data_IF_547619013732
#
_entry.id   IF_547619013732
#
_cell.length_a   1.000
_cell.length_b   1.000
_cell.length_c   1.000
_cell.angle_alpha   90.00
_cell.angle_beta   90.00
_cell.angle_gamma   90.00
#
_symmetry.space_group_name_H-M   'P 1'
#
loop_
_entity.id
_entity.type
_entity.pdbx_description
1 polymer ?
#
# COMPACT_ATOMS: atom_id res chain seq x y z
N UNK A 1 49.45 4.28 -28.21
CA UNK A 1 48.42 4.07 -28.23
C UNK A 1 47.69 5.29 -27.13
N UNK A 2 47.14 5.93 -28.31
CA UNK A 2 46.59 7.24 -28.00
C UNK A 2 45.14 7.68 -26.41
N UNK A 3 45.62 8.07 -25.82
CA UNK A 3 44.51 8.47 -24.31
C UNK A 3 43.02 8.18 -24.72
N UNK A 4 42.73 8.77 -25.66
CA UNK A 4 41.27 8.52 -26.61
C UNK A 4 41.14 7.12 -26.72
N UNK A 5 41.88 5.44 -26.62
CA UNK A 5 41.60 4.30 -26.75
C UNK A 5 41.05 3.94 -25.40
N UNK A 6 41.93 4.50 -24.34
CA UNK A 6 41.23 4.09 -22.84
C UNK A 6 39.80 4.57 -22.29
N UNK A 7 39.64 5.68 -23.01
CA UNK A 7 38.13 6.15 -22.15
C UNK A 7 36.53 5.40 -23.22
N UNK A 8 37.03 5.30 -24.61
CA UNK A 8 36.28 4.33 -25.46
C UNK A 8 36.26 2.69 -24.62
N UNK A 9 37.09 2.44 -23.99
CA UNK A 9 36.74 0.91 -23.51
C UNK A 9 36.46 1.04 -22.31
N UNK A 10 36.57 1.93 -21.62
CA UNK A 10 35.73 2.43 -19.87
C UNK A 10 34.55 2.52 -20.04
N UNK A 11 33.98 3.10 -21.11
CA UNK A 11 32.36 3.36 -21.44
C UNK A 11 32.07 2.49 -21.79
N UNK A 12 32.32 1.68 -22.80
CA UNK A 12 31.99 0.62 -23.31
C UNK A 12 31.47 -0.78 -22.56
N UNK A 13 32.40 -1.21 -21.20
CA UNK A 13 32.50 -1.45 -20.60
C UNK A 13 31.31 -1.56 -19.17
N UNK A 14 31.42 0.07 -18.72
CA UNK A 14 30.32 0.26 -17.93
C UNK A 14 28.97 0.18 -18.78
N UNK A 15 28.76 0.00 -20.00
CA UNK A 15 27.40 0.42 -21.05
C UNK A 15 27.30 -0.92 -20.99
N UNK A 16 28.13 -2.09 -20.99
CA UNK A 16 27.40 -3.44 -20.56
C UNK A 16 27.48 -4.09 -19.54
N UNK A 17 28.21 -3.75 -18.75
CA UNK A 17 27.87 -3.83 -17.19
C UNK A 17 26.00 -3.17 -16.63
N UNK A 18 26.04 -1.92 -16.99
CA UNK A 18 24.85 -1.55 -16.97
C UNK A 18 23.89 -1.96 -17.91
N UNK A 19 23.81 -2.56 -19.15
CA UNK A 19 22.70 -3.37 -19.90
C UNK A 19 22.36 -4.80 -19.10
N UNK A 20 23.74 -5.53 -18.30
CA UNK A 20 23.34 -6.89 -17.93
C UNK A 20 23.05 -6.64 -16.68
N UNK A 21 22.82 -5.63 -15.52
CA UNK A 21 22.11 -5.69 -14.33
C UNK A 21 20.77 -4.88 -15.08
N UNK A 22 20.56 -4.55 -15.71
CA UNK A 22 18.77 -4.35 -16.49
C UNK A 22 18.78 -5.35 -16.82
N UNK A 23 19.06 -6.56 -17.61
CA UNK A 23 18.68 -7.76 -18.58
C UNK A 23 18.58 -8.65 -17.28
N UNK A 24 19.46 -8.33 -15.77
CA UNK A 24 18.79 -9.43 -14.96
C UNK A 24 17.54 -9.01 -14.46
N UNK A 25 17.39 -7.81 -14.51
CA UNK A 25 16.02 -7.47 -13.70
C UNK A 25 14.76 -7.65 -14.59
N UNK A 26 14.54 -7.94 -15.67
CA UNK A 26 13.70 -8.53 -16.10
C UNK A 26 13.33 -9.81 -16.32
N UNK A 27 14.21 -10.55 -15.82
CA UNK A 27 13.67 -12.11 -15.63
C UNK A 27 12.83 -13.04 -14.33
N UNK A 28 12.73 -12.32 -13.77
CA UNK A 28 12.18 -12.47 -12.46
C UNK A 28 10.16 -11.82 -12.75
N UNK A 29 9.95 -12.13 -14.04
CA UNK A 29 8.33 -11.97 -13.98
C UNK A 29 7.68 -13.73 -13.38
N UNK A 30 7.37 -13.72 -12.57
CA UNK A 30 6.43 -14.64 -12.34
C UNK A 30 5.13 -15.24 -12.29
N UNK A 31 4.44 -15.94 -12.68
CA UNK A 31 2.87 -15.85 -13.23
C UNK A 31 2.12 -15.15 -12.10
N UNK A 32 1.34 -14.53 -11.93
CA UNK A 32 0.24 -14.30 -10.48
C UNK A 32 -0.40 -15.41 -10.86
N UNK A 33 -0.69 -16.46 -9.77
CA UNK A 33 -1.27 -17.66 -9.60
C UNK A 33 -2.54 -17.20 -9.14
N UNK A 34 -3.40 -17.12 -9.47
CA UNK A 34 -4.94 -17.57 -8.69
C UNK A 34 -4.78 -18.33 -7.98
N UNK A 35 -5.34 -17.56 -6.50
CA UNK A 35 -5.37 -18.92 -5.53
C UNK A 35 -6.57 -19.55 -6.13
N UNK A 36 -6.41 -20.87 -6.34
CA UNK A 36 -7.74 -22.25 -6.38
C UNK A 36 -8.14 -22.21 -4.99
N UNK A 37 -9.57 -22.47 -4.72
CA UNK A 37 -9.61 -22.85 -3.54
C UNK A 37 -9.24 -24.43 -3.23
N UNK A 38 -8.59 -25.01 -2.37
CA UNK A 38 -7.93 -26.06 -2.07
C UNK A 38 -9.62 -27.28 -2.39
N UNK A 39 -8.86 -28.68 -2.93
CA UNK A 39 -9.86 -29.33 -3.42
C UNK A 39 -10.32 -30.16 -1.90
N UNK A 40 -11.78 -29.97 -2.29
CA UNK A 40 -13.18 -30.32 -1.37
C UNK A 40 -14.06 -31.47 -1.57
N UNK A 41 -13.79 -32.46 -0.85
CA UNK A 41 -14.96 -33.47 -0.93
C UNK A 41 -16.25 -33.48 -0.29
N UNK A 42 -17.22 -32.82 -1.04
CA UNK A 42 -18.64 -32.57 -0.22
C UNK A 42 -19.03 -33.52 0.84
N UNK A 43 -18.71 -34.66 0.21
CA UNK A 43 -19.22 -35.97 0.80
C UNK A 43 -19.14 -36.37 1.97
N UNK A 44 -17.33 -35.64 2.37
CA UNK A 44 -16.72 -36.24 3.66
C UNK A 44 -17.61 -35.59 5.07
N UNK A 45 -18.22 -34.53 4.86
CA UNK A 45 -18.79 -33.97 6.01
C UNK A 45 -20.58 -34.32 6.31
N UNK A 46 -20.75 -34.95 7.17
CA UNK A 46 -22.14 -35.30 7.47
C UNK A 46 -22.57 -34.06 8.01
N UNK A 47 -24.19 -34.25 7.22
CA UNK A 47 -25.78 -33.00 7.43
C UNK A 47 -25.92 -32.96 8.42
N UNK A 48 -26.58 -32.10 9.30
CA UNK A 48 -27.90 -32.04 9.87
C UNK A 48 -28.83 -32.43 9.67
N UNK A 49 -29.92 -33.42 10.54
CA UNK A 49 -30.78 -34.14 9.94
C UNK A 49 -31.96 -33.17 8.89
N UNK A 50 -32.25 -31.92 9.61
CA UNK A 50 -33.03 -31.03 8.57
C UNK A 50 -32.41 -29.62 8.19
N UNK A 51 -31.87 -29.49 6.59
CA UNK A 51 -31.63 -28.54 6.46
C UNK A 51 -32.54 -27.21 6.25
N UNK A 52 -33.76 -27.73 6.30
CA UNK A 52 -34.87 -26.63 6.11
C UNK A 52 -34.36 -25.64 7.48
N UNK A 53 -33.83 -26.15 8.35
CA UNK A 53 -33.85 -25.46 10.15
C UNK A 53 -32.59 -24.76 10.07
N UNK A 54 -31.87 -25.31 8.79
CA UNK A 54 -30.67 -24.16 8.49
C UNK A 54 -30.50 -23.17 8.10
N UNK A 55 -30.51 -21.84 8.81
CA UNK A 55 -30.32 -20.72 8.19
C UNK A 55 -29.02 -20.13 8.20
N UNK A 56 -28.56 -19.32 7.00
CA UNK A 56 -27.34 -18.53 7.00
C UNK A 56 -27.87 -16.99 6.84
N UNK A 57 -26.84 -16.25 7.56
CA UNK A 57 -26.62 -14.54 7.18
C UNK A 57 -25.50 -14.19 6.97
N UNK A 58 -25.66 -13.38 5.90
CA UNK A 58 -24.60 -11.80 5.88
C UNK A 58 -24.01 -11.13 7.12
N UNK A 59 -22.86 -11.15 7.84
CA UNK A 59 -22.39 -10.68 8.73
C UNK A 59 -22.03 -9.31 8.14
N UNK A 60 -22.11 -8.03 7.75
CA UNK A 60 -20.93 -6.81 7.85
C UNK A 60 -21.21 -6.01 8.70
N UNK A 61 -19.64 -5.83 8.95
CA UNK A 61 -19.34 -5.16 10.38
C UNK A 61 -18.62 -3.74 9.46
N UNK A 62 -19.24 -2.59 9.63
CA UNK A 62 -18.53 -0.80 9.24
C UNK A 62 -17.01 -1.00 9.54
N UNK A 63 -16.33 0.14 8.68
CA UNK A 63 -15.24 0.41 9.11
C UNK A 63 -15.03 1.16 10.23
N UNK A 64 -13.76 1.33 10.99
CA UNK A 64 -13.33 1.76 12.90
C UNK A 64 -12.24 2.68 12.41
N UNK A 65 -11.79 2.42 13.78
CA UNK A 65 -10.50 3.33 13.99
C UNK A 65 -9.53 2.89 13.68
N UNK A 66 -9.10 1.68 14.07
CA UNK A 66 -8.08 0.98 13.84
C UNK A 66 -7.32 1.03 12.34
N UNK A 67 -6.32 1.22 12.33
CA UNK A 67 -5.49 0.58 10.68
C UNK A 67 -6.27 -0.39 9.90
N UNK A 68 -5.94 -1.33 10.41
CA UNK A 68 -6.74 -2.75 9.96
C UNK A 68 -8.43 -3.06 9.86
N UNK A 69 -9.59 -1.98 10.31
CA UNK A 69 -10.70 -1.66 10.27
C UNK A 69 -10.83 -1.07 9.38
N UNK A 70 -10.03 -0.35 8.67
CA UNK A 70 -10.74 0.74 7.72
C UNK A 70 -11.43 0.03 6.40
N UNK A 71 -11.66 -1.01 6.48
CA UNK A 71 -11.69 -1.62 5.36
C UNK A 71 -13.35 -2.10 5.36
N UNK A 72 -13.80 -2.39 6.66
CA UNK A 72 -14.65 -2.67 7.16
C UNK A 72 -14.39 -4.46 7.51
N UNK A 73 -15.56 -5.22 7.89
CA UNK A 73 -14.99 -6.70 7.91
C UNK A 73 -16.48 -7.63 7.67
N UNK A 74 -16.23 -8.75 6.70
CA UNK A 74 -17.58 -9.50 6.82
C UNK A 74 -17.44 -11.15 7.51
N UNK A 75 -18.45 -11.27 7.78
CA UNK A 75 -18.36 -13.04 8.95
C UNK A 75 -19.99 -13.30 7.77
N UNK A 76 -19.87 -14.84 8.34
CA UNK A 76 -20.70 -15.45 8.37
C UNK A 76 -21.60 -16.18 9.33
N UNK A 77 -22.60 -16.18 9.54
CA UNK A 77 -23.58 -16.43 10.91
C UNK A 77 -24.13 -17.83 10.40
N UNK A 78 -24.55 -19.05 11.00
CA UNK A 78 -25.02 -20.08 11.13
C UNK A 78 -26.42 -20.73 11.99
N UNK A 79 -27.26 -20.22 11.78
CA UNK A 79 -28.01 -21.07 13.01
C UNK A 79 -29.06 -22.30 12.46
N UNK A 80 -28.54 -23.20 13.22
CA UNK A 80 -29.55 -24.73 13.22
C UNK A 80 -30.97 -24.62 13.95
N UNK A 81 -32.04 -24.64 14.05
CA UNK A 81 -33.25 -24.94 15.11
C UNK A 81 -32.79 -26.21 15.59
N UNK A 82 -32.55 -27.43 15.31
CA UNK A 82 -32.53 -28.15 15.73
C UNK A 82 -31.81 -28.66 16.47
N UNK A 83 -30.49 -28.29 16.62
CA UNK A 83 -29.58 -28.87 17.33
C UNK A 83 -29.53 -27.18 18.17
N UNK A 84 -29.92 -25.95 18.25
CA UNK A 84 -29.96 -24.58 18.67
C UNK A 84 -28.29 -24.34 18.44
N UNK A 85 -27.66 -24.77 17.27
CA UNK A 85 -26.30 -24.47 17.41
C UNK A 85 -26.63 -22.89 16.73
N UNK A 86 -25.49 -21.81 17.53
CA UNK A 86 -25.30 -20.73 16.36
C UNK A 86 -23.95 -20.29 16.46
N UNK A 87 -23.62 -19.76 15.59
CA UNK A 87 -22.01 -19.60 15.10
C UNK A 87 -21.99 -18.77 14.01
N UNK A 88 -20.87 -17.73 14.42
CA UNK A 88 -20.24 -16.93 13.60
C UNK A 88 -18.95 -17.33 12.99
N UNK A 89 -18.55 -17.60 11.59
CA UNK A 89 -17.47 -17.95 11.00
C UNK A 89 -16.80 -16.91 10.46
N UNK A 90 -15.73 -16.58 10.84
CA UNK A 90 -15.14 -15.09 10.89
C UNK A 90 -13.58 -15.60 10.53
N UNK A 91 -13.16 -15.39 9.54
CA UNK A 91 -11.84 -15.20 8.62
C UNK A 91 -11.49 -13.96 8.65
N UNK A 92 -10.19 -13.91 9.60
CA UNK A 92 -9.21 -12.34 9.61
C UNK A 92 -8.85 -12.41 11.17
N UNK A 93 -8.99 -13.74 11.58
CA UNK A 93 -8.02 -13.41 13.38
C UNK A 93 -6.77 -14.49 12.89
N UNK A 94 -6.21 -13.20 13.15
CA UNK A 94 -4.45 -13.72 13.07
C UNK A 94 -3.56 -12.79 14.84
N UNK A 95 -2.20 -13.61 14.62
CA UNK A 95 -1.55 -13.82 16.23
C UNK A 95 -0.87 -12.07 15.55
N UNK A 96 -0.53 -11.76 17.23
CA UNK A 96 -0.17 -10.54 17.34
C UNK A 96 0.56 -11.02 18.79
N UNK A 97 0.66 -12.11 18.91
CA UNK A 97 1.67 -12.20 20.35
C UNK A 97 2.88 -11.91 20.12
N UNK A 98 3.67 -12.63 18.82
CA UNK A 98 4.47 -11.86 18.76
C UNK A 98 5.41 -10.29 18.92
N UNK A 99 4.33 -9.50 19.36
CA UNK A 99 4.40 -7.92 19.02
C UNK A 99 4.47 -7.32 17.96
N UNK A 100 4.26 -5.85 17.77
CA UNK A 100 4.27 -4.99 16.52
C UNK A 100 5.25 -5.15 15.22
N UNK A 101 6.51 -5.72 15.45
CA UNK A 101 7.56 -4.84 14.73
C UNK A 101 7.64 -6.63 14.19
N UNK A 102 7.90 -7.47 14.51
CA UNK A 102 7.22 -9.28 13.97
C UNK A 102 6.32 -9.09 12.95
N UNK A 103 4.89 -8.57 13.77
CA UNK A 103 4.05 -8.16 12.77
C UNK A 103 3.94 -7.68 11.56
N UNK A 104 4.34 -6.54 11.78
CA UNK A 104 4.85 -5.74 10.54
C UNK A 104 5.98 -6.35 9.72
N UNK A 105 6.71 -6.70 10.16
CA UNK A 105 7.92 -7.23 9.41
C UNK A 105 7.17 -8.63 8.71
N UNK A 106 6.09 -9.46 8.82
CA UNK A 106 5.51 -10.68 8.11
C UNK A 106 4.69 -9.55 7.32
N UNK A 107 3.84 -9.10 7.44
CA UNK A 107 2.95 -8.15 6.71
C UNK A 107 3.86 -7.37 5.50
N UNK A 108 5.31 -7.20 5.55
CA UNK A 108 5.71 -6.46 4.57
C UNK A 108 6.17 -7.65 3.98
N UNK A 109 6.80 -8.76 4.26
CA UNK A 109 7.17 -10.08 3.76
C UNK A 109 5.85 -10.84 2.66
N UNK A 110 4.70 -10.26 2.98
CA UNK A 110 3.24 -11.45 2.43
C UNK A 110 3.06 -12.21 3.22
N UNK A 111 4.19 -12.63 4.52
CA UNK A 111 3.47 -13.64 5.01
C UNK A 111 2.46 -13.21 6.14
N UNK A 112 1.35 -13.76 5.98
CA UNK A 112 0.37 -13.30 6.76
C UNK A 112 -0.41 -14.60 6.63
N UNK A 113 -0.42 -15.37 7.45
CA UNK A 113 -1.38 -16.30 8.20
C UNK A 113 -2.46 -16.16 9.17
N UNK A 114 -3.68 -16.27 8.37
CA UNK A 114 -5.03 -15.94 8.99
C UNK A 114 -5.71 -16.93 9.01
N UNK A 115 -6.95 -17.15 9.96
CA UNK A 115 -7.83 -18.29 10.47
C UNK A 115 -8.51 -18.33 9.96
N UNK A 116 -9.58 -19.03 10.17
CA UNK A 116 -10.80 -19.02 10.07
C UNK A 116 -11.43 -19.67 11.77
N UNK A 117 -12.32 -18.71 12.29
CA UNK A 117 -12.48 -19.29 13.90
C UNK A 117 -14.22 -19.07 14.04
N UNK A 118 -14.82 -19.82 14.49
CA UNK A 118 -16.44 -20.33 14.63
C UNK A 118 -16.36 -19.89 16.36
N UNK A 119 -17.18 -18.61 16.59
CA UNK A 119 -17.27 -18.64 17.51
C UNK A 119 -19.25 -17.82 18.25
N UNK A 120 -19.50 -18.36 19.13
CA UNK A 120 -20.90 -17.73 19.68
C UNK A 120 -20.63 -16.14 18.56
N UNK A 121 -22.63 -15.95 18.56
CA UNK A 121 -22.68 -14.45 18.21
C UNK A 121 -22.49 -13.03 19.31
N UNK A 122 -22.57 -13.78 20.51
CA UNK A 122 -22.66 -12.52 21.66
C UNK A 122 -21.01 -12.23 21.84
N UNK A 123 -20.11 -13.17 21.63
CA UNK A 123 -18.65 -12.79 21.48
C UNK A 123 -18.15 -11.90 20.71
N UNK A 124 -18.55 -12.24 19.58
CA UNK A 124 -18.03 -11.10 18.01
C UNK A 124 -19.17 -9.68 18.04
N UNK A 125 -20.20 -9.77 18.82
CA UNK A 125 -21.28 -8.83 18.67
C UNK A 125 -20.65 -7.46 20.22
N UNK A 126 -20.22 -8.15 20.80
CA UNK A 126 -19.24 -7.63 22.37
C UNK A 126 -18.24 -6.70 21.61
N UNK A 127 -17.44 -8.00 20.94
CA UNK A 127 -16.15 -7.05 20.20
C UNK A 127 -16.40 -6.28 19.63
N UNK A 128 -17.06 -6.13 18.49
CA UNK A 128 -17.51 -4.88 17.54
C UNK A 128 -18.22 -3.59 18.34
N UNK A 129 -19.14 -4.01 19.36
CA UNK A 129 -19.51 -2.77 20.07
C UNK A 129 -18.49 -2.13 21.08
N UNK A 130 -17.64 -2.80 21.46
CA UNK A 130 -16.36 -2.29 21.90
C UNK A 130 -15.40 -1.63 21.37
N UNK A 131 -15.50 -1.72 19.80
CA UNK A 131 -14.48 -1.31 18.93
C UNK A 131 -15.80 -0.07 18.23
N UNK A 132 -16.95 0.02 19.02
CA UNK A 132 -17.79 1.76 18.43
C UNK A 132 -18.14 0.67 16.59
N UNK A 133 -18.33 -0.28 15.91
CA UNK A 133 -18.69 -0.50 14.70
C UNK A 133 -20.19 -0.84 14.21
N UNK A 134 -20.78 -0.32 13.55
CA UNK A 134 -22.01 -0.43 12.86
C UNK A 134 -21.98 -2.28 12.06
N UNK A 135 -23.09 -2.82 12.57
CA UNK A 135 -22.99 -4.05 11.99
C UNK A 135 -24.64 -4.56 11.57
N UNK A 136 -24.32 -4.78 10.42
CA UNK A 136 -25.93 -5.35 9.96
C UNK A 136 -26.06 -6.92 9.55
N UNK A 137 -26.96 -7.45 9.37
CA UNK A 137 -27.24 -9.25 9.70
C UNK A 137 -28.07 -8.88 8.50
N UNK A 138 -28.31 -10.02 7.76
CA UNK A 138 -29.41 -10.43 6.49
C UNK A 138 -29.02 -11.45 6.29
N UNK A 139 -30.30 -12.07 6.21
CA UNK A 139 -30.42 -13.73 6.06
C UNK A 139 -30.20 -13.94 4.60
N UNK A 140 -29.54 -15.44 3.89
CA UNK A 140 -29.29 -15.48 3.16
C UNK A 140 -30.14 -16.31 2.78
N UNK A 141 -30.84 -16.24 1.56
CA UNK A 141 -32.07 -17.01 1.10
C UNK A 141 -31.64 -18.43 0.00
N UNK A 142 -31.06 -19.39 0.50
CA UNK A 142 -30.95 -20.54 -0.06
C UNK A 142 -31.72 -21.96 -0.23
N UNK A 143 -31.44 -22.35 -0.96
CA UNK A 143 -32.08 -23.71 -1.57
C UNK A 143 -31.29 -24.72 -0.28
N UNK A 144 -32.20 -25.98 0.08
CA UNK A 144 -31.37 -27.28 0.40
C UNK A 144 -30.53 -27.27 0.03
N UNK A 145 -30.28 -27.87 -1.00
CA UNK A 145 -28.75 -28.49 -1.90
C UNK A 145 -27.94 -27.25 -1.85
N UNK A 146 -28.44 -26.22 -1.79
CA UNK A 146 -27.30 -24.74 -1.54
C UNK A 146 -26.58 -24.73 -0.38
N UNK A 147 -27.72 -24.66 0.58
CA UNK A 147 -26.92 -25.12 1.75
C UNK A 147 -26.32 -26.11 2.13
N UNK A 148 -26.65 -27.15 1.85
CA UNK A 148 -25.54 -28.05 2.18
C UNK A 148 -24.07 -27.77 1.51
N UNK A 149 -24.24 -27.76 0.21
CA UNK A 149 -22.74 -27.20 -0.22
C UNK A 149 -22.15 -26.49 0.66
N UNK A 150 -22.76 -25.55 1.32
CA UNK A 150 -21.91 -24.37 2.07
C UNK A 150 -21.84 -24.86 3.65
N UNK A 151 -22.92 -25.76 4.10
CA UNK A 151 -22.50 -26.30 5.94
C UNK A 151 -20.93 -27.25 5.20
N UNK A 152 -20.93 -27.79 4.27
CA UNK A 152 -20.06 -29.19 4.42
C UNK A 152 -18.58 -27.91 4.08
N UNK A 153 -18.43 -27.09 3.04
CA UNK A 153 -17.40 -25.93 3.13
C UNK A 153 -17.13 -26.03 4.54
N UNK A 154 -17.84 -24.94 5.30
CA UNK A 154 -17.42 -24.49 6.58
C UNK A 154 -16.87 -25.29 7.28
N UNK A 155 -17.52 -26.80 7.60
CA UNK A 155 -17.35 -27.84 8.17
C UNK A 155 -15.86 -28.38 7.91
N UNK A 156 -15.34 -28.32 6.65
CA UNK A 156 -14.18 -28.54 6.09
C UNK A 156 -13.28 -27.59 6.63
N UNK A 157 -13.77 -26.42 6.58
CA UNK A 157 -12.59 -25.20 6.78
C UNK A 157 -12.35 -25.00 8.34
N UNK A 158 -13.07 -25.31 9.04
CA UNK A 158 -13.15 -25.48 10.33
C UNK A 158 -12.16 -25.94 10.54
N UNK A 159 -11.58 -27.56 9.47
CA UNK A 159 -10.62 -28.79 10.29
C UNK A 159 -9.32 -28.02 10.21
N UNK A 160 -8.32 -28.16 11.44
CA UNK A 160 -7.26 -28.07 11.76
C UNK A 160 -5.59 -27.63 10.73
N UNK A 161 -6.20 -28.56 9.52
CA UNK A 161 -5.21 -28.57 8.40
C UNK A 161 -5.82 -27.46 7.39
N UNK A 162 -7.28 -27.00 7.45
CA UNK A 162 -7.74 -26.16 6.45
C UNK A 162 -8.14 -24.87 6.58
N UNK A 163 -8.08 -24.22 8.19
CA UNK A 163 -8.37 -23.08 8.86
C UNK A 163 -7.31 -22.00 8.49
N UNK A 164 -6.23 -22.40 8.30
CA UNK A 164 -4.82 -21.58 8.06
C UNK A 164 -4.92 -21.15 6.60
N UNK A 165 -4.97 -19.82 6.14
CA UNK A 165 -4.49 -19.58 5.07
C UNK A 165 -4.05 -18.12 4.44
N UNK A 166 -2.88 -17.95 3.38
CA UNK A 166 -2.44 -16.91 3.64
C UNK A 166 -3.45 -15.84 2.57
N UNK A 167 -3.32 -14.96 3.48
CA UNK A 167 -4.17 -13.36 3.41
C UNK A 167 -3.51 -12.55 2.77
N UNK A 168 -4.17 -12.47 1.70
CA UNK A 168 -4.14 -11.25 0.57
C UNK A 168 -5.04 -10.44 0.58
N UNK A 169 -4.83 -8.89 0.90
CA UNK A 169 -5.64 -8.01 0.92
C UNK A 169 -6.95 -7.86 -0.27
N UNK A 170 -6.84 -7.99 -1.03
CA UNK A 170 -7.38 -8.05 -2.52
C UNK A 170 -8.25 -9.54 -2.96
N UNK A 171 -7.42 -10.03 -2.85
CA UNK A 171 -7.99 -11.73 -3.46
C UNK A 171 -8.31 -13.05 -2.93
N UNK A 172 -7.46 -12.59 -1.35
CA UNK A 172 -7.86 -13.61 -0.19
C UNK A 172 -7.99 -13.03 1.05
N UNK A 173 -9.34 -12.68 1.33
CA UNK A 173 -9.56 -12.16 2.91
C UNK A 173 -10.96 -12.49 3.48
N UNK A 174 -11.47 -11.90 4.84
CA UNK A 174 -12.75 -12.04 4.97
C UNK A 174 -13.90 -12.07 4.12
N UNK A 175 -13.88 -11.30 3.22
CA UNK A 175 -15.17 -10.87 2.42
C UNK A 175 -14.99 -11.80 1.16
N UNK A 176 -13.82 -11.90 0.68
CA UNK A 176 -13.64 -12.67 -0.37
C UNK A 176 -13.91 -13.98 -0.37
N UNK A 177 -13.83 -14.94 0.82
CA UNK A 177 -13.84 -16.47 1.41
C UNK A 177 -15.42 -16.37 1.50
N UNK A 178 -16.28 -15.32 2.31
CA UNK A 178 -17.31 -15.45 1.85
C UNK A 178 -18.28 -14.99 0.85
N UNK A 179 -17.38 -14.61 -0.11
CA UNK A 179 -17.82 -14.20 -1.47
C UNK A 179 -17.84 -15.59 -2.24
N UNK A 180 -16.36 -16.13 -2.48
CA UNK A 180 -16.30 -16.97 -3.17
C UNK A 180 -17.73 -18.88 -2.41
N UNK A 181 -16.85 -18.89 -1.30
CA UNK A 181 -18.44 -19.95 -0.41
C UNK A 181 -19.58 -19.60 -0.91
N UNK A 182 -20.31 -18.66 -1.06
CA UNK A 182 -21.75 -18.12 -1.55
C UNK A 182 -21.81 -18.16 -2.98
N UNK A 183 -20.50 -17.96 -3.94
CA UNK A 183 -20.37 -18.66 -5.65
C UNK A 183 -20.05 -19.93 -5.70
N UNK A 184 -19.90 -20.45 -4.58
CA UNK A 184 -19.56 -22.22 -4.89
C UNK A 184 -21.15 -22.82 -4.59
N UNK A 185 -21.50 -22.34 -3.61
CA UNK A 185 -23.17 -22.87 -3.37
C UNK A 185 -23.77 -22.57 -4.18
N UNK A 186 -23.74 -21.47 -5.24
CA UNK A 186 -24.52 -20.91 -6.28
C UNK A 186 -24.16 -21.35 -7.58
N UNK A 187 -23.41 -22.50 -7.49
CA UNK A 187 -22.80 -22.89 -9.10
C UNK A 187 -22.28 -22.09 -9.66
N UNK A 188 -21.26 -21.11 -9.38
CA UNK A 188 -20.55 -20.03 -10.23
C UNK A 188 -21.46 -19.36 -10.65
N UNK A 189 -22.64 -18.43 -10.17
CA UNK A 189 -23.28 -17.95 -10.78
C UNK A 189 -23.21 -16.51 -10.75
N UNK A 190 -22.58 -16.26 -8.99
CA UNK A 190 -22.51 -14.68 -9.01
C UNK A 190 -21.10 -14.25 -9.59
N UNK A 191 -20.08 -15.08 -9.68
CA UNK A 191 -19.10 -14.65 -10.55
C UNK A 191 -19.10 -14.52 -12.37
N UNK A 192 -19.98 -15.05 -12.62
CA UNK A 192 -20.80 -15.31 -13.80
C UNK A 192 -21.15 -13.90 -14.01
N UNK A 193 -22.06 -13.52 -13.00
CA UNK A 193 -22.98 -12.36 -13.14
C UNK A 193 -22.09 -11.20 -12.79
N UNK A 194 -21.07 -11.03 -12.33
CA UNK A 194 -20.01 -9.58 -11.65
C UNK A 194 -19.19 -9.28 -12.61
N UNK A 195 -19.07 -9.46 -13.73
CA UNK A 195 -17.98 -9.21 -14.36
C UNK A 195 -17.61 -7.98 -15.32
N UNK A 196 -18.98 -7.06 -15.17
CA UNK A 196 -18.74 -5.81 -15.78
C UNK A 196 -17.80 -4.48 -14.75
N UNK A 197 -16.93 -4.11 -15.90
CA UNK A 197 -15.92 -3.30 -14.88
C UNK A 197 -16.61 -2.17 -14.27
N UNK A 198 -15.78 -1.60 -13.32
CA UNK A 198 -16.50 -0.46 -12.60
C UNK A 198 -16.12 0.69 -13.05
N UNK A 199 -16.27 2.09 -12.72
CA UNK A 199 -15.22 3.46 -12.82
C UNK A 199 -13.88 3.58 -12.19
N UNK A 200 -13.88 2.58 -10.97
CA UNK A 200 -13.36 2.64 -9.72
C UNK A 200 -12.04 1.82 -10.05
N UNK A 201 -10.80 2.21 -9.68
CA UNK A 201 -9.51 1.21 -9.37
C UNK A 201 -9.13 0.85 -7.97
N UNK A 202 -8.73 -0.31 -7.53
CA UNK A 202 -8.19 -0.51 -6.15
C UNK A 202 -6.86 0.51 -5.83
N UNK A 203 -6.55 1.49 -6.40
CA UNK A 203 -6.27 2.70 -5.31
C UNK A 203 -7.29 3.57 -4.83
N UNK A 204 -7.96 3.91 -5.55
CA UNK A 204 -9.10 4.31 -5.69
C UNK A 204 -9.73 4.58 -4.14
N UNK A 205 -10.13 2.96 -4.19
CA UNK A 205 -10.59 2.18 -3.04
C UNK A 205 -10.11 2.55 -1.40
N UNK A 206 -8.26 2.39 -2.32
CA UNK A 206 -7.43 2.34 -0.91
C UNK A 206 -7.22 3.40 -0.56
N UNK A 207 -7.13 4.55 -1.60
CA UNK A 207 -7.35 5.91 -0.86
C UNK A 207 -8.19 6.66 -0.29
N UNK A 208 -9.28 6.19 -0.62
CA UNK A 208 -10.85 6.11 0.03
C UNK A 208 -10.84 5.82 1.72
N UNK A 209 -10.43 4.81 1.45
CA UNK A 209 -10.91 3.59 2.83
C UNK A 209 -9.61 4.45 3.91
N UNK A 210 -8.40 4.63 3.41
CA UNK A 210 -7.77 5.41 4.68
C UNK A 210 -7.40 6.95 4.78
N UNK A 211 -8.65 7.44 4.00
CA UNK A 211 -8.94 8.66 4.24
C UNK A 211 -8.68 9.32 5.90
N UNK A 212 -9.19 8.69 6.26
CA UNK A 212 -9.14 8.95 8.21
C UNK A 212 -7.23 8.77 8.54
N UNK A 213 -6.74 8.00 7.80
CA UNK A 213 -5.06 7.84 8.13
C UNK A 213 -4.31 8.28 7.18
N UNK A 214 -4.54 9.92 7.04
CA UNK A 214 -3.56 10.37 5.86
C UNK A 214 -2.22 9.97 5.73
N UNK A 215 -1.44 9.59 6.53
CA UNK A 215 0.08 9.13 6.79
C UNK A 215 -0.03 8.06 6.12
N UNK A 216 -1.15 7.03 6.28
CA UNK A 216 -0.61 5.49 5.47
C UNK A 216 -1.28 5.72 4.21
N UNK A 217 -2.37 6.49 4.10
CA UNK A 217 -2.89 6.50 2.34
C UNK A 217 -1.81 7.17 1.74
N UNK A 218 -0.93 8.25 1.73
CA UNK A 218 -0.17 8.91 1.29
C UNK A 218 1.24 7.62 1.51
N UNK A 219 1.68 6.72 2.21
CA UNK A 219 2.54 6.11 2.29
C UNK A 219 2.37 4.54 1.20
N UNK A 220 1.17 4.09 1.45
CA UNK A 220 0.39 3.25 0.27
C UNK A 220 0.86 3.63 -1.34
N UNK A 221 0.29 5.25 -1.48
CA UNK A 221 0.19 5.97 -2.74
C UNK A 221 1.73 5.70 -3.26
N UNK A 222 2.64 6.13 -2.00
CA UNK A 222 4.05 5.98 -2.96
C UNK A 222 4.77 4.13 -2.41
N UNK A 223 4.51 3.47 -2.36
CA UNK A 223 4.83 2.06 -1.94
C UNK A 223 3.80 0.90 -2.37
N UNK A 224 2.67 1.25 -3.20
CA UNK A 224 1.86 0.37 -4.07
C UNK A 224 2.18 0.69 -5.42
N UNK A 225 2.37 -0.15 -6.44
CA UNK A 225 2.89 0.18 -8.26
C UNK A 225 1.72 0.19 -8.90
N UNK A 226 1.54 0.31 -10.47
CA UNK A 226 0.43 -0.03 -11.21
C UNK A 226 -0.31 -0.94 -11.24
N UNK A 227 -0.56 -2.36 -10.59
CA UNK A 227 -1.48 -3.43 -10.96
C UNK A 227 -2.61 -2.88 -10.38
N UNK A 228 -2.44 -2.07 -9.36
CA UNK A 228 -3.60 -1.73 -8.44
C UNK A 228 -4.15 -0.58 -9.74
N UNK A 229 -3.53 -0.08 -10.50
CA UNK A 229 -4.21 1.29 -10.72
C UNK A 229 -5.17 1.15 -12.60
N UNK A 230 -5.76 -0.65 -12.69
CA UNK A 230 -6.63 -0.80 -13.69
C UNK A 230 -8.50 -0.54 -12.76
N UNK A 231 -9.06 -0.52 -13.47
CA UNK A 231 -10.37 -0.85 -13.23
C UNK A 231 -10.48 -2.07 -12.71
N UNK A 232 -11.50 -2.34 -11.55
CA UNK A 232 -11.68 -3.15 -10.85
C UNK A 232 -13.07 -3.66 -11.59
N UNK A 233 -13.77 -5.30 -11.47
CA UNK A 233 -14.34 -5.60 -11.89
C UNK A 233 -15.42 -5.39 -10.55
N UNK A 234 -17.27 -5.94 -10.69
CA UNK A 234 -18.19 -5.68 -9.58
C UNK A 234 -17.50 -6.98 -8.92
N UNK A 235 -17.21 -7.96 -9.59
CA UNK A 235 -16.99 -9.30 -8.62
C UNK A 235 -15.63 -8.61 -7.94
N UNK A 236 -14.35 -7.97 -8.48
CA UNK A 236 -13.57 -7.72 -7.82
C UNK A 236 -13.37 -6.65 -6.81
N UNK A 237 -14.27 -5.76 -6.73
CA UNK A 237 -14.95 -4.87 -5.63
C UNK A 237 -15.49 -5.60 -4.52
N UNK A 238 -16.29 -6.59 -4.80
CA UNK A 238 -16.45 -7.63 -3.41
C UNK A 238 -15.42 -7.80 -2.50
N UNK A 239 -14.25 -7.39 -2.47
CA UNK A 239 -13.32 -7.63 -1.51
C UNK A 239 -13.58 -7.00 -0.51
N UNK A 240 -14.33 -5.61 -0.70
CA UNK A 240 -14.86 -5.02 0.55
C UNK A 240 -16.38 -5.36 1.09
N UNK A 241 -16.53 -5.40 2.15
CA UNK A 241 -17.83 -5.93 2.83
C UNK A 241 -18.61 -4.95 2.69
N UNK A 242 -19.06 -3.59 2.06
CA UNK A 242 -20.21 -2.77 1.50
C UNK A 242 -20.51 -3.63 0.69
N UNK A 243 -19.37 -2.91 -0.65
CA UNK A 243 -19.30 -3.48 -1.71
C UNK A 243 -20.51 -5.08 -2.25
N UNK A 244 -19.97 -5.85 -1.46
CA UNK A 244 -20.40 -7.52 -1.54
C UNK A 244 -21.97 -7.58 -1.22
N UNK A 245 -21.94 -6.88 0.10
CA UNK A 245 -23.50 -6.41 0.68
C UNK A 245 -24.34 -5.59 -0.17
N UNK A 246 -23.94 -4.86 -0.90
CA UNK A 246 -24.86 -3.90 -1.88
C UNK A 246 -24.50 -5.33 -3.03
N UNK A 247 -23.76 -5.36 -3.74
CA UNK A 247 -24.39 -6.53 -5.06
C UNK A 247 -24.71 -7.44 -4.83
N UNK A 248 -24.90 -7.91 -3.42
CA UNK A 248 -25.92 -9.51 -3.42
C UNK A 248 -26.87 -8.65 -3.04
N UNK A 249 -27.18 -7.85 -2.93
CA UNK A 249 -28.74 -7.30 -2.59
C UNK A 249 -29.59 -6.79 -3.77
N UNK A 250 -28.69 -7.14 -4.64
CA UNK A 250 -29.65 -7.26 -6.30
C UNK A 250 -29.65 -8.48 -7.01
N UNK A 251 -29.36 -9.13 -6.46
CA UNK A 251 -29.13 -10.89 -6.97
C UNK A 251 -30.81 -11.24 -6.62
N UNK A 252 -31.46 -12.31 -7.22
CA UNK A 252 -32.37 -13.10 -6.88
C UNK A 252 -32.08 -14.50 -6.24
N UNK A 253 -32.71 -14.96 -5.84
CA UNK A 253 -32.51 -16.36 -4.89
C UNK A 253 -32.69 -17.38 -6.11
N UNK A 254 -32.33 -18.94 -5.89
CA UNK A 254 -33.14 -19.65 -6.53
C UNK A 254 -34.84 -19.94 -6.14
N UNK A 255 -35.39 -20.71 -7.24
CA UNK A 255 -37.11 -21.18 -6.60
C UNK A 255 -36.88 -21.86 -5.64
N UNK A 256 -37.26 -21.75 -4.54
CA UNK A 256 -37.57 -22.57 -3.47
C UNK A 256 -38.38 -23.48 -3.72
N UNK A 257 -38.27 -24.74 -3.13
CA UNK A 257 -39.50 -25.81 -3.51
C UNK A 257 -41.02 -25.19 -3.19
N UNK A 258 -41.63 -24.09 -2.44
CA UNK A 258 -43.09 -23.55 -2.89
C UNK A 258 -43.12 -22.79 -4.28
N UNK A 259 -42.08 -22.85 -5.22
CA UNK A 259 -42.01 -22.08 -6.20
C UNK A 259 -41.88 -20.30 -6.06
N UNK A 260 -41.61 -19.84 -4.65
CA UNK A 260 -41.27 -18.93 -5.05
C UNK A 260 -39.80 -18.50 -4.91
N UNK A 261 -39.28 -17.06 -5.71
CA UNK A 261 -38.25 -16.21 -5.70
C UNK A 261 -37.78 -15.41 -4.79
N UNK A 262 -37.24 -15.67 -3.83
CA UNK A 262 -36.73 -14.10 -3.07
C UNK A 262 -35.71 -13.57 -3.07
N UNK A 263 -35.32 -12.01 -3.08
CA UNK A 263 -34.04 -11.63 -3.04
C UNK A 263 -33.33 -12.39 -2.37
N UNK A 264 -31.95 -13.02 -2.82
CA UNK A 264 -30.65 -13.24 -2.15
C UNK A 264 -30.63 -12.70 -0.82
N UNK A 265 -30.50 -11.40 -0.12
CA UNK A 265 -30.78 -11.10 0.73
C UNK A 265 -32.11 -11.09 0.90
N UNK A 266 -32.52 -11.05 2.62
CA UNK A 266 -33.22 -10.63 3.23
C UNK A 266 -33.24 -9.91 4.58
N UNK A 267 -34.28 -9.84 5.22
CA UNK A 267 -34.61 -9.98 6.93
C UNK A 267 -33.44 -8.98 7.12
N UNK A 268 -33.11 -7.72 6.56
CA UNK A 268 -32.25 -6.52 6.82
C UNK A 268 -32.68 -6.02 8.42
N UNK A 269 -31.40 -6.60 9.55
CA UNK A 269 -31.40 -5.99 10.46
C UNK A 269 -30.41 -5.22 11.03
N UNK A 270 -30.43 -4.12 11.32
CA UNK A 270 -29.22 -3.47 12.47
C UNK A 270 -29.02 -3.98 14.04
N UNK A 271 -28.10 -4.54 13.35
CA UNK A 271 -27.69 -4.89 15.26
C UNK A 271 -26.72 -4.26 16.39
N UNK A 272 -26.40 -3.35 15.70
CA UNK A 272 -25.58 -2.09 16.11
C UNK A 272 -25.79 -0.99 15.27
N UNK A 273 -25.02 0.15 15.70
CA UNK A 273 -25.41 1.62 14.82
C UNK A 273 -24.59 2.12 15.97
N UNK A 274 -23.41 2.75 14.77
CA UNK A 274 -22.47 3.78 15.56
C UNK A 274 -21.90 4.70 14.15
N UNK A 275 -21.62 6.00 14.89
CA UNK A 275 -21.24 7.05 13.33
C UNK A 275 -19.95 6.51 12.98
N UNK A 276 -19.80 6.70 11.58
CA UNK A 276 -18.31 6.40 10.85
C UNK A 276 -16.92 7.21 11.66
N UNK A 277 -15.86 6.77 11.11
CA UNK A 277 -15.00 7.43 11.52
C UNK A 277 -14.66 8.72 10.27
N UNK A 278 -14.37 10.08 11.28
CA UNK A 278 -14.42 11.27 10.56
C UNK A 278 -12.86 11.10 10.07
N UNK A 279 -13.14 11.39 8.93
CA UNK A 279 -12.52 11.92 7.37
C UNK A 279 -11.43 13.53 7.97
N UNK A 280 -10.57 13.41 8.56
CA UNK A 280 -9.79 14.88 8.63
C UNK A 280 -8.42 15.24 7.79
N UNK A 281 -8.41 14.65 7.33
CA UNK A 281 -6.90 15.11 6.25
C UNK A 281 -7.05 14.65 4.87
N UNK A 282 -6.73 15.46 3.98
CA UNK A 282 -6.27 15.18 2.48
C UNK A 282 -4.89 14.79 2.21
N UNK A 283 -4.62 13.44 2.64
CA UNK A 283 -3.15 12.98 2.73
C UNK A 283 -2.36 13.83 1.44
N UNK A 284 -2.65 14.29 0.57
CA UNK A 284 -1.65 15.27 -0.08
C UNK A 284 -1.45 17.20 0.35
N UNK A 285 -2.09 17.02 1.62
CA UNK A 285 -2.00 17.97 2.33
C UNK A 285 -0.63 18.24 3.15
N UNK A 286 0.05 16.92 3.59
CA UNK A 286 1.32 16.39 4.34
C UNK A 286 2.28 16.69 3.04
N UNK A 287 1.96 16.11 1.67
CA UNK A 287 3.20 16.24 0.49
C UNK A 287 3.29 18.04 0.45
N UNK A 288 2.20 18.61 0.49
CA UNK A 288 2.56 20.16 0.14
C UNK A 288 3.44 20.67 1.36
N UNK A 289 3.56 20.18 2.67
CA UNK A 289 4.76 20.59 3.19
C UNK A 289 5.95 20.29 2.54
N UNK A 290 6.12 19.79 2.01
CA UNK A 290 7.72 18.99 1.26
C UNK A 290 7.99 20.42 0.08
N UNK A 291 6.99 21.16 -0.34
CA UNK A 291 7.32 22.16 -0.93
C UNK A 291 7.72 23.35 -0.49
N UNK A 292 6.57 23.65 0.53
CA UNK A 292 6.51 24.92 1.33
C UNK A 292 7.71 25.10 2.07
N UNK A 293 8.55 23.71 2.99
CA UNK A 293 9.59 24.38 3.66
C UNK A 293 10.89 24.58 2.72
N UNK A 294 11.19 24.28 1.51
CA UNK A 294 12.64 24.70 0.89
C UNK A 294 12.17 26.08 0.23
N UNK A 295 10.26 26.75 -0.08
CA UNK A 295 10.29 27.25 -0.75
C UNK A 295 10.46 28.62 0.36
N UNK A 296 10.17 28.27 2.11
CA UNK A 296 10.19 29.20 3.17
C UNK A 296 11.92 29.60 3.00
N UNK A 297 12.19 28.66 2.96
CA UNK A 297 13.68 28.40 3.45
C UNK A 297 14.56 29.50 2.16
N UNK A 298 14.31 29.06 1.29
CA UNK A 298 14.99 30.01 -0.28
C UNK A 298 14.86 31.33 -0.12
N UNK A 299 13.30 31.67 0.39
CA UNK A 299 13.16 33.59 0.68
C UNK A 299 14.00 33.78 2.34
N UNK A 300 14.09 33.02 2.98
CA UNK A 300 14.63 33.51 4.18
C UNK A 300 16.44 33.88 3.37
N UNK A 301 16.75 32.73 2.48
CA UNK A 301 18.15 33.31 2.12
C UNK A 301 17.83 34.30 1.12
N UNK A 302 17.11 34.56 0.45
CA UNK A 302 16.84 35.79 -0.89
C UNK A 302 16.88 37.46 0.15
N UNK A 303 16.05 37.11 1.10
CA UNK A 303 15.78 38.26 2.47
C UNK A 303 17.42 38.47 2.86
N UNK A 304 18.08 37.92 2.65
CA UNK A 304 20.07 38.04 4.00
C UNK A 304 21.06 38.43 2.63
N UNK A 305 20.05 38.20 1.37
CA UNK A 305 21.53 38.92 0.23
C UNK A 305 20.89 40.06 -0.34
N UNK A 306 22.40 40.69 -0.15
CA UNK A 306 22.27 42.12 -1.05
C UNK A 306 22.00 42.03 -2.10
N UNK A 307 21.46 42.98 -3.34
CA UNK A 307 21.34 43.27 -4.70
C UNK A 307 22.44 43.21 -4.93
N UNK A 308 23.41 43.91 -4.56
CA UNK A 308 24.82 43.80 -4.71
C UNK A 308 25.84 42.55 -5.46
N UNK A 309 25.40 41.63 -4.60
CA UNK A 309 26.32 40.47 -4.81
C UNK A 309 25.79 39.73 -5.88
N UNK A 310 24.76 39.68 -6.65
CA UNK A 310 24.69 39.01 -8.01
C UNK A 310 25.39 39.84 -9.24
N UNK A 311 25.66 41.75 -8.99
CA UNK A 311 26.48 41.98 -10.09
C UNK A 311 28.21 41.70 -9.98
N UNK A 312 28.43 41.44 -8.73
CA UNK A 312 30.23 41.10 -8.63
C UNK A 312 30.43 40.12 -8.79
N UNK A 313 29.65 38.44 -9.02
CA UNK A 313 30.16 37.46 -8.90
C UNK A 313 29.21 36.68 -10.13
N UNK A 314 29.89 35.67 -10.33
CA UNK A 314 30.20 34.87 -11.78
C UNK A 314 29.82 33.43 -11.38
N UNK A 315 29.36 33.43 -9.64
CA UNK A 315 29.35 32.02 -9.12
C UNK A 315 28.86 32.20 -7.85
N UNK A 316 27.31 31.99 -7.67
CA UNK A 316 26.62 31.95 -6.85
C UNK A 316 27.34 31.08 -5.36
N UNK A 317 28.19 31.62 -4.48
CA UNK A 317 28.61 31.32 -3.63
C UNK A 317 27.68 31.77 -2.68
N UNK A 318 26.87 31.37 -1.79
CA UNK A 318 26.30 31.20 -0.76
C UNK A 318 26.99 31.15 0.83
N UNK A 319 27.33 31.92 1.07
CA UNK A 319 27.85 31.59 2.78
C UNK A 319 26.57 31.79 3.66
N UNK A 320 26.21 30.18 4.00
CA UNK A 320 25.34 30.22 5.05
C UNK A 320 25.74 30.46 6.59
N UNK A 321 24.68 31.78 7.37
CA UNK A 321 24.97 31.24 8.66
C UNK A 321 24.48 30.17 9.33
N UNK A 322 24.87 30.09 10.84
CA UNK A 322 24.93 28.56 11.62
C UNK A 322 23.63 28.28 11.80
N UNK A 323 22.40 29.09 11.45
CA UNK A 323 20.79 28.86 12.02
C UNK A 323 20.23 28.52 10.70
N UNK A 324 20.60 28.82 9.29
CA UNK A 324 20.34 28.34 7.90
C UNK A 324 20.70 27.17 7.98
N UNK A 325 22.31 26.90 8.51
CA UNK A 325 22.69 25.28 7.99
C UNK A 325 22.09 24.60 8.91
N UNK A 326 21.31 24.82 10.33
CA UNK A 326 20.57 24.08 10.99
C UNK A 326 19.34 23.87 10.34
N UNK A 327 19.09 24.76 9.92
CA UNK A 327 17.65 24.67 9.06
C UNK A 327 17.74 23.31 7.89
N UNK A 328 18.92 23.82 6.86
CA UNK A 328 19.17 23.03 6.08
C UNK A 328 19.62 21.29 6.36
N UNK A 329 20.00 21.28 7.58
CA UNK A 329 20.14 19.97 8.58
C UNK A 329 18.98 19.21 8.65
N UNK A 330 17.96 19.68 9.55
CA UNK A 330 16.98 19.47 9.62
C UNK A 330 16.44 18.84 7.99
N UNK A 331 15.84 19.48 7.11
CA UNK A 331 15.29 19.41 6.09
C UNK A 331 16.03 18.07 5.47
N UNK A 332 17.01 17.73 5.47
CA UNK A 332 18.42 16.99 4.84
C UNK A 332 18.09 15.60 6.00
N UNK A 333 18.12 15.85 6.97
CA UNK A 333 17.59 14.39 7.77
C UNK A 333 15.99 14.20 7.73
N UNK A 334 15.22 15.24 7.16
CA UNK A 334 13.82 14.65 6.87
C UNK A 334 13.60 13.68 5.90
N UNK A 335 14.30 14.67 4.46
CA UNK A 335 14.59 13.93 3.12
C UNK A 335 15.11 12.75 3.06
N UNK A 336 16.97 13.00 3.61
CA UNK A 336 16.95 11.28 3.80
C UNK A 336 16.42 10.00 4.45
N UNK A 337 15.92 10.70 5.26
CA UNK A 337 15.17 9.27 6.19
C UNK A 337 13.99 9.30 5.43
N UNK A 338 13.22 9.79 4.83
CA UNK A 338 11.99 9.85 4.13
C UNK A 338 12.41 9.08 2.74
N UNK A 339 13.10 9.55 1.88
CA UNK A 339 13.83 9.21 0.43
C UNK A 339 13.98 7.44 0.59
N UNK A 340 15.44 7.81 1.55
CA UNK A 340 16.24 6.50 1.74
C UNK A 340 15.49 5.05 2.21
N UNK A 341 14.10 5.41 3.44
CA UNK A 341 13.29 4.61 3.59
C UNK A 341 12.58 3.89 2.80
N UNK A 342 11.77 4.65 1.94
CA UNK A 342 10.79 4.35 0.76
C UNK A 342 11.62 3.49 -0.48
N UNK A 343 12.52 4.13 -0.96
CA UNK A 343 13.43 3.52 -1.59
C UNK A 343 14.03 2.26 -1.05
N UNK A 344 14.24 2.21 0.12
CA UNK A 344 14.72 0.92 0.17
C UNK A 344 13.69 -0.39 0.85
N UNK A 345 12.05 0.17 1.34
CA UNK A 345 11.09 -0.96 0.91
C UNK A 345 10.67 -1.12 -0.22
N UNK A 346 10.94 -0.01 -1.35
CA UNK A 346 10.23 -0.34 -2.74
C UNK A 346 11.71 -1.20 -3.38
N UNK A 347 12.79 -1.19 -3.15
CA UNK A 347 13.81 -1.91 -3.75
C UNK A 347 13.69 -3.10 -3.10
N UNK A 348 13.62 -3.25 -1.99
CA UNK A 348 13.75 -4.51 -0.82
C UNK A 348 12.65 -5.53 -0.91
N UNK A 349 11.44 -4.73 -1.10
CA UNK A 349 9.68 -5.83 -1.98
C UNK A 349 10.57 -6.49 -2.46
N UNK A 350 10.98 -6.11 -3.84
CA UNK A 350 11.33 -6.92 -4.71
C UNK A 350 11.96 -8.18 -4.68
N UNK A 351 12.71 -8.61 -3.22
CA UNK A 351 13.53 -9.53 -2.94
C UNK A 351 13.16 -10.60 -1.83
N UNK A 352 12.16 -9.78 -1.02
CA UNK A 352 11.69 -10.60 -0.05
C UNK A 352 10.08 -10.39 0.07
N UNK A 353 9.24 -10.12 -0.76
CA UNK A 353 8.14 -9.80 -0.31
C UNK A 353 7.45 -10.77 -1.47
N UNK A 354 6.43 -11.31 -0.88
CA UNK A 354 5.64 -11.51 -1.97
C UNK A 354 4.27 -11.18 -2.25
N UNK A 355 4.36 -9.22 -1.86
CA UNK A 355 3.24 -8.44 -2.41
C UNK A 355 3.33 -7.86 -4.13
N UNK A 356 3.03 -8.57 -4.88
CA UNK A 356 3.22 -8.16 -6.09
C UNK A 356 3.14 -6.39 -6.53
N UNK A 357 2.03 -6.32 -5.92
CA UNK A 357 1.61 -5.19 -5.99
C UNK A 357 3.00 -3.30 -5.47
N UNK A 358 3.68 -3.91 -4.88
CA UNK A 358 5.02 -3.20 -4.68
C UNK A 358 6.02 -3.52 -5.30
N UNK A 359 6.14 -4.48 -6.03
CA UNK A 359 7.46 -4.50 -7.10
C UNK A 359 7.67 -3.82 -8.33
N UNK A 360 8.72 -3.41 -8.73
CA UNK A 360 8.64 -2.73 -9.96
C UNK A 360 8.31 -1.28 -10.24
N UNK A 361 7.84 -0.47 -8.71
CA UNK A 361 6.80 0.03 -8.95
C UNK A 361 8.30 1.75 -9.18
N UNK A 362 7.69 2.63 -9.70
CA UNK A 362 8.36 3.46 -10.90
C UNK A 362 8.35 4.50 -9.63
N UNK A 363 8.24 4.67 -8.80
CA UNK A 363 8.18 5.79 -7.82
C UNK A 363 9.88 5.67 -6.99
N UNK A 364 10.47 4.57 -7.05
CA UNK A 364 11.84 4.23 -7.14
C UNK A 364 12.84 5.41 -8.18
N UNK A 365 11.98 6.21 -8.97
CA UNK A 365 12.83 6.90 -9.63
C UNK A 365 13.35 8.54 -9.05
N UNK A 366 12.11 8.46 -7.88
CA UNK A 366 12.04 9.65 -6.56
C UNK A 366 12.74 9.65 -5.81
N UNK A 367 12.88 7.82 -5.22
CA UNK A 367 13.20 7.70 -4.01
C UNK A 367 14.59 6.60 -4.14
N UNK A 368 15.06 6.81 -3.35
CA UNK A 368 16.80 5.71 -3.23
C UNK A 368 17.39 5.73 -2.51
N UNK A 369 17.28 4.67 -2.30
CA UNK A 369 18.17 3.87 -0.81
C UNK A 369 18.78 4.29 -0.21
N UNK A 370 19.99 4.55 -1.06
CA UNK A 370 21.34 5.69 -1.24
C UNK A 370 21.21 6.77 -0.69
N UNK A 371 19.72 7.54 -0.56
CA UNK A 371 19.65 8.64 -0.04
C UNK A 371 19.63 8.93 1.68
N UNK A 372 19.21 7.41 2.13
CA UNK A 372 19.81 7.55 3.59
C UNK A 372 21.25 7.67 4.01
N UNK A 373 22.14 7.53 2.86
CA UNK A 373 23.48 8.19 3.49
C UNK A 373 23.30 9.75 3.69
N UNK A 374 22.50 10.22 3.46
CA UNK A 374 22.24 11.82 3.33
C UNK A 374 22.34 12.22 4.58
N UNK A 375 21.63 11.26 5.95
CA UNK A 375 21.62 11.70 7.18
C UNK A 375 22.82 11.69 7.88
N UNK A 376 24.57 11.43 6.99
CA UNK A 376 25.20 11.89 7.57
C UNK A 376 25.84 13.16 7.35
N UNK A 377 25.29 13.93 6.15
CA UNK A 377 25.40 15.59 5.71
C UNK A 377 24.18 16.25 6.50
N UNK A 378 23.25 15.89 6.48
CA UNK A 378 22.22 16.42 7.09
C UNK A 378 22.80 16.73 8.86
N UNK A 379 23.20 15.21 9.49
CA UNK A 379 23.75 15.84 11.02
C UNK A 379 25.11 17.05 11.03
N UNK A 380 26.02 16.60 9.67
CA UNK A 380 26.94 18.09 10.07
C UNK A 380 26.24 19.06 9.73
N UNK A 381 25.50 19.12 8.93
CA UNK A 381 24.45 20.79 8.76
C UNK A 381 24.13 21.01 9.98
N UNK A 382 23.59 20.02 10.47
CA UNK A 382 22.80 20.63 11.59
C UNK A 382 23.80 21.05 13.16
N UNK A 383 24.25 20.09 13.26
CA UNK A 383 25.45 19.66 14.16
C UNK A 383 26.63 20.92 14.19
N UNK A 384 26.95 20.99 13.33
CA UNK A 384 28.47 21.81 13.18
C UNK A 384 28.39 23.02 12.42
N UNK A 385 27.03 22.98 11.38
CA UNK A 385 27.14 24.41 10.67
C UNK A 385 27.76 24.79 9.77
N UNK A 386 28.28 23.84 9.26
CA UNK A 386 29.05 23.63 7.73
C UNK A 386 28.82 22.87 6.60
N UNK A 387 29.58 22.81 5.55
CA UNK A 387 28.68 22.34 4.13
C UNK A 387 29.88 20.97 4.73
N UNK A 388 28.99 20.15 3.74
CA UNK A 388 29.99 18.65 3.60
C UNK A 388 31.31 19.26 2.44
N UNK A 389 32.45 18.61 3.73
CA UNK A 389 33.85 18.91 2.46
C UNK A 389 33.84 18.04 1.77
N UNK A 390 33.89 18.48 0.21
CA UNK A 390 34.25 17.19 -0.70
C UNK A 390 35.96 18.18 -1.52
N UNK A 391 36.75 16.43 -1.55
CA UNK A 391 37.84 16.90 -2.09
C UNK A 391 37.56 16.74 -3.37
N UNK A 392 38.96 17.09 -4.36
CA UNK A 392 38.78 16.84 -5.71
C UNK A 392 38.61 15.05 -6.66
N UNK A 393 38.67 14.37 -5.87
CA UNK A 393 37.77 13.33 -6.03
C UNK A 393 36.65 12.72 -6.06
N UNK A 394 36.05 13.22 -4.99
CA UNK A 394 34.80 13.54 -4.52
C UNK A 394 34.28 14.15 -4.98
N UNK A 395 33.88 15.37 -5.70
CA UNK A 395 33.44 16.46 -5.74
C UNK A 395 32.13 16.02 -7.37
N UNK A 396 33.36 15.16 -8.61
CA UNK A 396 32.26 14.90 -9.40
C UNK A 396 31.72 13.99 -9.06
N UNK A 397 31.74 13.27 -8.00
CA UNK A 397 30.48 11.76 -8.31
C UNK A 397 29.19 12.50 -7.33
N UNK A 398 29.23 13.49 -6.00
CA UNK A 398 28.70 14.30 -5.33
C UNK A 398 27.56 15.50 -6.52
N UNK A 399 28.23 15.59 -7.69
CA UNK A 399 27.59 16.51 -8.60
C UNK A 399 26.80 15.72 -9.86
N UNK A 400 27.41 14.60 -9.95
CA UNK A 400 26.78 13.39 -10.80
C UNK A 400 25.67 12.86 -10.13
N UNK A 401 25.58 12.46 -8.77
CA UNK A 401 24.94 11.86 -8.09
C UNK A 401 23.76 13.24 -8.11
N UNK A 402 23.69 14.54 -7.25
CA UNK A 402 22.62 15.33 -7.56
C UNK A 402 21.92 15.61 -8.75
N UNK A 403 22.39 15.47 -10.18
CA UNK A 403 22.16 15.86 -11.75
C UNK A 403 21.44 14.11 -11.92
N UNK A 404 21.90 13.58 -11.67
CA UNK A 404 21.13 11.86 -11.71
C UNK A 404 19.38 12.14 -11.31
N UNK A 405 19.38 12.42 -10.07
CA UNK A 405 18.16 12.69 -9.18
C UNK A 405 17.53 13.59 -9.85
N UNK A 406 17.48 15.21 -10.10
CA UNK A 406 16.99 15.63 -11.16
C UNK A 406 16.73 15.31 -12.50
N UNK A 407 17.66 14.45 -13.28
CA UNK A 407 17.23 14.05 -14.44
C UNK A 407 16.06 12.66 -14.44
N UNK A 408 15.76 12.37 -12.71
CA UNK A 408 15.02 11.01 -12.88
C UNK A 408 13.76 11.85 -12.31
N UNK A 409 13.88 13.02 -11.66
CA UNK A 409 12.85 13.74 -11.36
C UNK A 409 12.24 14.08 -12.50
N UNK A 410 13.06 15.07 -13.20
CA UNK A 410 12.17 15.38 -15.06
C UNK A 410 12.08 13.98 -15.63
N UNK A 411 12.38 12.78 -15.82
CA UNK A 411 12.37 11.90 -16.60
C UNK A 411 10.45 11.70 -15.79
N UNK A 412 10.61 11.37 -13.98
CA UNK A 412 9.07 11.21 -13.65
C UNK A 412 7.99 11.64 -14.18
N UNK A 413 8.30 13.23 -14.14
CA UNK A 413 7.17 14.36 -15.02
C UNK A 413 7.17 14.01 -15.91
N UNK A 414 8.30 13.61 -17.23
CA UNK A 414 7.70 13.56 -18.23
C UNK A 414 6.45 12.20 -18.31
N UNK A 415 6.92 11.06 -17.75
CA UNK A 415 6.30 9.84 -17.53
C UNK A 415 4.38 10.51 -17.32
N UNK A 416 4.65 10.86 -15.95
CA UNK A 416 3.27 11.81 -15.68
C UNK A 416 2.58 12.22 -16.25
N UNK A 417 3.19 13.25 -17.36
CA UNK A 417 2.35 13.87 -18.32
C UNK A 417 2.06 13.54 -19.54
N UNK A 418 2.92 12.20 -20.22
CA UNK A 418 2.84 11.68 -21.51
C UNK A 418 2.08 10.14 -21.20
N UNK A 419 1.94 9.64 -19.84
CA UNK A 419 1.38 8.52 -19.47
C UNK A 419 1.51 7.33 -20.06
N UNK A 420 3.02 7.24 -20.15
CA UNK A 420 4.00 6.59 -20.33
C UNK A 420 4.20 4.85 -19.93
N UNK A 421 3.24 5.25 -18.69
CA UNK A 421 3.53 3.73 -17.85
C UNK A 421 2.01 3.70 -17.03
N UNK A 422 1.52 2.65 -16.81
CA UNK A 422 0.42 1.92 -16.43
C UNK A 422 0.18 2.76 -14.70
N UNK A 423 1.12 3.22 -14.34
CA UNK A 423 1.09 3.50 -12.59
C UNK A 423 0.56 5.34 -13.07
N UNK A 424 -0.41 4.75 -11.63
CA UNK A 424 -1.31 6.94 -11.58
C UNK A 424 0.10 7.29 -10.81
N UNK A 425 0.88 8.54 -10.99
CA UNK A 425 2.04 9.10 -10.39
C UNK A 425 1.75 10.26 -10.36
N UNK A 426 0.65 10.98 -11.29
CA UNK A 426 0.08 12.53 -11.34
C UNK A 426 0.39 13.71 -10.03
N UNK A 427 -0.20 12.78 -9.30
CA UNK A 427 -0.48 13.55 -7.68
C UNK A 427 1.13 13.69 -7.05
N UNK A 428 1.89 12.71 -7.28
CA UNK A 428 3.02 12.33 -6.75
C UNK A 428 3.98 13.51 -7.20
N UNK A 429 3.96 13.32 -8.89
CA UNK A 429 4.68 14.08 -9.30
C UNK A 429 4.20 15.65 -9.60
N UNK A 430 2.93 16.08 -9.34
CA UNK A 430 2.80 17.30 -9.31
C UNK A 430 2.88 18.12 -7.40
N UNK A 431 2.57 16.83 -6.43
CA UNK A 431 3.04 17.26 -4.62
C UNK A 431 4.57 17.25 -3.98
N UNK A 432 4.58 16.36 -4.20
CA UNK A 432 6.49 16.10 -3.82
C UNK A 432 7.48 16.46 -4.75
N UNK A 433 7.46 16.21 -6.26
CA UNK A 433 8.74 16.40 -7.27
C UNK A 433 9.05 18.07 -7.38
N UNK A 434 8.13 19.14 -7.03
CA UNK A 434 8.56 20.48 -7.04
C UNK A 434 8.94 20.91 -5.57
N UNK A 435 8.67 20.31 -4.63
CA UNK A 435 9.77 20.18 -3.40
C UNK A 435 11.24 19.47 -3.03
N UNK A 436 11.26 18.67 -3.63
CA UNK A 436 12.68 17.70 -3.87
C UNK A 436 13.44 18.17 -4.86
N UNK A 437 13.09 18.59 -6.12
CA UNK A 437 13.56 19.76 -7.01
C UNK A 437 14.50 20.47 -6.72
N UNK A 438 13.16 21.83 -5.75
CA UNK A 438 13.95 22.90 -5.19
C UNK A 438 14.98 22.87 -3.77
N UNK A 439 14.94 21.40 -3.20
CA UNK A 439 15.61 21.11 -1.90
C UNK A 439 17.28 20.84 -2.92
N UNK A 440 17.10 19.66 -3.65
CA UNK A 440 18.13 19.21 -4.27
C UNK A 440 19.08 20.40 -4.93
N UNK A 441 18.36 21.48 -5.53
CA UNK A 441 19.15 22.68 -6.07
C UNK A 441 19.54 22.94 -4.99
N UNK A 442 19.20 23.35 -3.60
CA UNK A 442 19.46 24.48 -2.68
C UNK A 442 21.00 23.25 -1.70
N UNK A 443 20.26 21.89 -1.60
CA UNK A 443 21.83 21.36 -1.25
C UNK A 443 23.03 21.36 -2.40
N UNK A 444 22.54 21.43 -3.26
CA UNK A 444 23.58 21.27 -4.50
C UNK A 444 24.63 22.82 -4.50
N UNK A 445 23.76 23.87 -4.11
CA UNK A 445 24.11 25.55 -4.38
C UNK A 445 24.90 25.49 -3.43
N UNK A 446 24.63 24.85 -1.77
CA UNK A 446 25.41 25.46 -0.19
C UNK A 446 25.49 24.66 0.47
N UNK A 447 25.16 23.19 0.16
CA UNK A 447 25.29 21.92 1.36
C UNK A 447 26.76 21.35 1.16
N UNK A 448 27.74 21.79 0.16
CA UNK A 448 28.71 21.02 -0.47
C UNK A 448 30.26 21.69 -0.99
N UNK A 449 31.07 21.87 -0.28
CA UNK A 449 32.45 22.61 -0.50
C UNK A 449 33.29 22.15 -0.73
N UNK A 450 34.28 22.72 -1.50
CA UNK A 450 35.53 21.96 -1.89
C UNK A 450 36.63 21.71 -0.44
N UNK A 451 37.18 20.96 -0.06
CA UNK A 451 38.11 20.97 1.05
C UNK A 451 38.94 21.91 0.72
N UNK A 452 39.75 23.04 1.60
CA UNK A 452 40.57 24.14 1.23
C UNK A 452 41.86 23.37 1.31
N UNK A 453 42.52 23.19 0.25
CA UNK A 453 43.82 22.67 0.08
C UNK A 453 44.74 22.82 1.50
N UNK A 454 45.36 21.86 1.74
CA UNK A 454 46.11 21.92 2.87
C UNK A 454 47.54 22.60 2.60
N UNK A 455 47.80 24.02 2.89
CA UNK A 455 48.58 24.54 2.38
C UNK A 455 50.16 23.82 2.74
N UNK A 456 50.54 23.06 2.05
CA UNK A 456 51.87 22.30 2.08
C UNK A 456 52.98 22.86 2.09
N UNK A 457 52.96 24.59 2.47
CA UNK A 457 54.32 25.52 2.69
C UNK A 457 53.80 26.15 4.16
N UNK A 458 53.26 25.60 5.59
CA UNK A 458 53.35 26.62 6.85
C UNK A 458 54.72 25.63 7.71
N UNK A 459 55.77 25.59 6.83
CA UNK A 459 56.96 25.21 8.22
C UNK A 459 56.94 26.24 9.17
#
# INVERSE_FOLDING_TARGET
MTEKGKTLHGAACLARRVSLVIACLFLFAAPSGIAQLPDFDPQAYPLPPDMSGVHFYLVTVDVGDNVWDNFGHTALRMYDESSATDLIFNWGVFDVSGGVVPFAWNFFKGIMNYQLQASAPSLEFDMYRAQQRTVWQERINLTNPQKEILYRRLMWNLEPQNREYAYQYFDDNCTTRVRDYLDEALDGRLSARFQAETDETYRDQVQSHYASTAIIAFSLEILMNGNIDRPVTQWEEMYLPLRLRENLSGVMSDVAEDGKQLPLLSDYQVIMDFPPPTVETDPYQIASVGLIAPVLFLLLMLKRIPMSYFATHSRIGFKLEGLNFRILGVMGLITAVFSGVYGSLMLGSWFVSDHLDTHHNINLLLFWPTDILGVLVGLRWLLFCKPWPTDHNTAPFINYYLLAHVVAMLVYVGIAVFGFAPQVIDRLAFYVVPGFLLFTILIWAVGFQPAKPKNMFST
#
